data_IF_684062842646
#
_entry.id   IF_684062842646
#
_cell.length_a   1.000
_cell.length_b   1.000
_cell.length_c   1.000
_cell.angle_alpha   90.00
_cell.angle_beta   90.00
_cell.angle_gamma   90.00
#
_symmetry.space_group_name_H-M   'P 1'
#
loop_
_entity.id
_entity.type
_entity.pdbx_description
1 polymer ?
#
# COMPACT_ATOMS: atom_id res chain seq x y z
N UNK A 1 -46.80 12.63 22.37
CA UNK A 1 -47.35 13.81 21.18
C UNK A 1 -46.90 14.97 21.53
N UNK A 2 -47.87 15.35 22.71
CA UNK A 2 -47.10 16.69 23.27
C UNK A 2 -46.15 17.16 23.86
N UNK A 3 -45.11 16.23 24.07
CA UNK A 3 -43.75 16.97 24.35
C UNK A 3 -43.06 17.21 23.13
N UNK A 4 -43.54 16.83 22.03
CA UNK A 4 -43.00 17.32 20.53
C UNK A 4 -43.36 18.63 19.88
N UNK A 5 -44.54 18.60 20.11
CA UNK A 5 -45.15 20.31 20.10
C UNK A 5 -44.71 21.18 20.63
N UNK A 6 -44.45 21.09 22.37
CA UNK A 6 -43.82 22.06 23.95
C UNK A 6 -42.42 22.40 22.78
N UNK A 7 -41.75 21.06 22.44
CA UNK A 7 -40.00 21.57 22.03
C UNK A 7 -40.41 21.95 20.61
N UNK A 8 -41.16 21.57 19.70
CA UNK A 8 -40.80 22.70 18.23
C UNK A 8 -41.53 24.28 18.93
N UNK A 9 -42.32 24.91 19.79
CA UNK A 9 -42.50 25.71 19.97
C UNK A 9 -41.63 26.97 20.63
N UNK A 10 -40.48 25.72 21.96
CA UNK A 10 -39.60 26.44 22.47
C UNK A 10 -38.70 26.86 21.08
N UNK A 11 -37.98 25.87 20.32
CA UNK A 11 -37.24 26.11 19.21
C UNK A 11 -37.78 26.95 18.12
N UNK A 12 -38.70 27.48 18.60
CA UNK A 12 -39.66 28.83 17.54
C UNK A 12 -39.35 29.98 18.17
N UNK A 13 -39.77 30.04 19.61
CA UNK A 13 -39.80 30.72 20.61
C UNK A 13 -38.42 31.19 20.98
N UNK A 14 -37.26 30.84 20.95
CA UNK A 14 -35.88 31.51 20.69
C UNK A 14 -35.03 30.46 19.91
N UNK A 15 -35.07 31.09 19.14
CA UNK A 15 -34.54 31.21 17.15
C UNK A 15 -32.92 31.61 17.54
N UNK A 16 -32.70 32.19 18.25
CA UNK A 16 -30.77 32.21 17.89
C UNK A 16 -30.30 31.70 19.23
N UNK A 17 -31.27 31.40 20.18
CA UNK A 17 -30.36 30.19 21.18
C UNK A 17 -30.51 28.56 20.98
N UNK A 18 -31.74 28.25 19.92
CA UNK A 18 -31.74 26.61 19.46
C UNK A 18 -30.88 26.41 18.48
N UNK A 19 -30.45 27.70 17.19
CA UNK A 19 -29.53 27.54 16.26
C UNK A 19 -28.20 27.59 16.72
N UNK A 20 -27.95 28.59 17.83
CA UNK A 20 -26.32 28.21 18.15
C UNK A 20 -26.59 26.68 18.80
N UNK A 21 -26.99 26.29 19.24
CA UNK A 21 -27.35 25.00 19.95
C UNK A 21 -27.71 24.14 19.11
N UNK A 22 -28.40 24.14 17.85
CA UNK A 22 -28.42 23.45 16.54
C UNK A 22 -27.17 23.03 15.15
N UNK A 23 -26.28 23.98 15.40
CA UNK A 23 -25.21 24.06 14.24
C UNK A 23 -24.05 23.84 15.22
N UNK A 24 -23.73 23.81 16.35
CA UNK A 24 -23.10 23.87 17.24
C UNK A 24 -22.94 21.50 17.65
N UNK A 25 -24.50 21.65 17.47
CA UNK A 25 -24.43 19.64 17.67
C UNK A 25 -24.23 19.42 16.19
N UNK A 26 -24.37 19.89 14.70
CA UNK A 26 -24.09 19.53 13.95
C UNK A 26 -22.81 19.94 13.40
N UNK A 27 -21.77 20.55 13.77
CA UNK A 27 -20.22 20.60 13.52
C UNK A 27 -20.13 19.70 14.24
N UNK A 28 -20.24 19.42 15.43
CA UNK A 28 -19.74 18.29 16.41
C UNK A 28 -20.25 16.98 15.60
N UNK A 29 -21.16 16.63 15.90
CA UNK A 29 -21.58 15.06 14.76
C UNK A 29 -20.75 15.28 13.39
N UNK A 30 -20.63 16.25 12.73
CA UNK A 30 -20.21 16.19 11.48
C UNK A 30 -18.82 15.88 11.64
N UNK A 31 -17.63 16.44 12.27
CA UNK A 31 -16.82 16.17 12.80
C UNK A 31 -16.27 14.92 12.87
N UNK A 32 -17.06 14.23 14.10
CA UNK A 32 -17.28 12.99 14.71
C UNK A 32 -17.19 11.73 13.66
N UNK A 33 -18.28 11.97 12.71
CA UNK A 33 -18.30 11.22 11.21
C UNK A 33 -17.10 11.45 10.57
N UNK A 34 -16.73 12.27 10.24
CA UNK A 34 -15.59 12.11 9.68
C UNK A 34 -14.16 11.46 10.12
N UNK A 35 -14.01 12.33 11.37
CA UNK A 35 -13.06 11.49 12.35
C UNK A 35 -13.03 9.55 12.52
N UNK A 36 -14.57 9.07 12.75
CA UNK A 36 -14.98 8.10 12.68
C UNK A 36 -14.55 7.45 11.08
N UNK A 37 -15.03 8.14 10.14
CA UNK A 37 -14.97 7.30 8.60
C UNK A 37 -13.26 7.36 8.54
N UNK A 38 -12.38 8.08 8.84
CA UNK A 38 -11.10 8.42 8.37
C UNK A 38 -10.88 7.25 9.37
N UNK A 39 -11.04 6.88 10.22
CA UNK A 39 -10.34 5.77 11.38
C UNK A 39 -10.91 4.05 10.89
N UNK A 40 -11.80 3.95 10.94
CA UNK A 40 -12.61 2.75 9.80
C UNK A 40 -12.18 2.72 8.20
N UNK A 41 -11.46 3.41 7.52
CA UNK A 41 -10.81 3.36 6.07
C UNK A 41 -9.45 3.10 6.79
N UNK A 42 -9.04 3.79 7.75
CA UNK A 42 -7.40 3.56 8.41
C UNK A 42 -7.31 1.87 8.77
N UNK A 43 -8.54 1.55 9.33
CA UNK A 43 -8.37 0.01 9.82
C UNK A 43 -8.62 -0.97 8.94
N UNK A 44 -9.03 -0.65 7.91
CA UNK A 44 -9.09 -1.77 6.80
C UNK A 44 -7.93 -1.89 5.95
N UNK A 45 -7.15 -1.00 5.50
CA UNK A 45 -6.14 -0.91 4.28
C UNK A 45 -5.23 -2.24 4.56
N UNK A 46 -5.12 -2.80 5.46
CA UNK A 46 -4.10 -3.65 5.81
C UNK A 46 -5.26 -5.25 5.77
N UNK A 47 -5.95 -5.39 6.34
CA UNK A 47 -7.32 -6.50 6.27
C UNK A 47 -7.62 -7.22 4.65
N UNK A 48 -7.03 -6.97 3.77
CA UNK A 48 -6.87 -8.03 2.92
C UNK A 48 -5.94 -9.21 2.88
N UNK A 49 -4.39 -8.80 4.04
CA UNK A 49 -3.95 -9.90 4.07
C UNK A 49 -4.09 -11.02 4.75
N UNK A 50 -4.43 -12.49 4.73
CA UNK A 50 -5.11 -13.27 5.26
C UNK A 50 -4.11 -13.74 6.45
N UNK A 51 -2.54 -13.28 6.64
CA UNK A 51 -1.61 -13.67 7.48
C UNK A 51 -1.21 -12.48 8.22
N UNK A 52 -1.68 -11.49 8.13
CA UNK A 52 -2.23 -10.19 8.79
C UNK A 52 -1.57 -9.78 10.27
N UNK A 53 -2.07 -10.86 11.04
CA UNK A 53 -1.78 -11.36 13.01
C UNK A 53 -0.52 -11.30 12.81
N UNK A 54 0.65 -12.21 11.92
CA UNK A 54 1.53 -13.08 11.53
C UNK A 54 2.52 -12.40 11.12
N UNK A 55 2.56 -11.12 10.75
CA UNK A 55 2.94 -9.71 9.59
C UNK A 55 3.74 -8.78 10.74
N UNK A 56 5.31 -9.12 10.61
CA UNK A 56 5.39 -7.98 11.75
C UNK A 56 6.72 -7.37 10.80
N UNK A 57 6.35 -5.57 11.54
CA UNK A 57 7.69 -4.86 10.89
C UNK A 57 8.85 -4.59 11.63
N UNK A 58 9.60 -4.99 11.36
CA UNK A 58 11.35 -4.82 12.03
C UNK A 58 11.19 -3.28 11.92
N UNK A 59 11.99 -2.83 12.89
CA UNK A 59 12.33 -1.33 13.50
C UNK A 59 13.98 -1.77 14.26
N UNK A 60 15.09 -0.99 14.22
CA UNK A 60 15.99 -0.73 14.78
C UNK A 60 15.94 1.08 15.75
N UNK A 61 16.55 0.29 17.12
CA UNK A 61 16.61 1.48 17.25
C UNK A 61 18.30 2.05 17.56
N UNK A 62 18.87 2.99 16.89
CA UNK A 62 20.21 3.29 16.52
C UNK A 62 20.34 4.45 17.60
N UNK A 63 21.64 4.58 18.26
CA UNK A 63 22.00 5.75 19.21
C UNK A 63 22.64 6.52 18.26
N UNK A 64 22.80 7.71 17.53
CA UNK A 64 23.54 8.79 17.13
C UNK A 64 23.65 9.81 18.12
N UNK A 65 24.89 10.28 18.32
CA UNK A 65 25.34 11.13 19.45
C UNK A 65 24.50 11.17 20.30
N UNK A 66 23.84 10.26 21.39
CA UNK A 66 23.53 9.83 22.57
C UNK A 66 21.82 10.34 22.55
N UNK A 67 21.32 9.96 21.49
CA UNK A 67 20.36 10.53 20.66
C UNK A 67 19.75 8.94 20.30
N UNK A 68 18.87 8.57 20.90
CA UNK A 68 17.82 7.15 20.52
C UNK A 68 17.00 7.68 19.35
N UNK A 69 16.68 6.68 17.97
CA UNK A 69 15.64 7.21 16.77
C UNK A 69 15.45 5.95 16.88
N UNK A 70 13.99 5.72 16.34
CA UNK A 70 13.69 4.31 16.63
C UNK A 70 13.35 4.41 14.68
N UNK A 71 13.91 3.56 13.81
CA UNK A 71 13.86 3.67 12.52
C UNK A 71 13.70 2.21 11.86
N UNK A 72 13.10 2.77 10.64
CA UNK A 72 12.49 1.50 10.09
C UNK A 72 13.58 0.64 8.78
N UNK A 73 14.33 1.17 8.94
CA UNK A 73 15.43 1.17 8.23
C UNK A 73 16.48 -0.42 8.56
N UNK A 74 16.84 -1.07 8.32
CA UNK A 74 17.18 -2.45 8.65
C UNK A 74 18.93 -2.51 7.49
N UNK A 75 19.67 -3.38 8.22
CA UNK A 75 20.70 -3.95 7.51
C UNK A 75 20.21 -4.82 6.62
N UNK A 76 20.72 -4.70 5.16
CA UNK A 76 20.07 -5.97 4.38
C UNK A 76 20.95 -7.25 4.26
N UNK A 77 21.41 -7.58 5.64
CA UNK A 77 21.90 -9.26 5.86
C UNK A 77 21.16 -9.40 7.11
N UNK A 78 20.38 -8.57 7.82
CA UNK A 78 19.34 -9.32 9.01
C UNK A 78 18.59 -10.48 8.47
N UNK A 79 17.72 -10.27 7.55
CA UNK A 79 16.96 -11.30 7.13
C UNK A 79 17.13 -12.43 6.89
N UNK A 80 18.02 -12.85 6.17
CA UNK A 80 19.09 -13.77 6.08
C UNK A 80 19.24 -14.65 7.94
N UNK A 81 19.97 -13.81 8.07
CA UNK A 81 20.58 -14.00 10.00
C UNK A 81 19.36 -14.67 10.30
N UNK A 82 18.49 -13.70 10.50
CA UNK A 82 17.11 -14.01 11.30
C UNK A 82 16.22 -15.21 10.85
N UNK A 83 16.38 -15.79 9.83
CA UNK A 83 15.69 -17.54 9.37
C UNK A 83 16.83 -18.17 9.70
N UNK A 84 17.74 -17.76 9.97
CA UNK A 84 18.60 -18.52 10.33
C UNK A 84 18.77 -19.26 12.00
N UNK A 85 18.84 -17.79 12.61
CA UNK A 85 19.28 -18.42 14.04
C UNK A 85 17.88 -18.30 14.66
N UNK A 86 16.53 -17.95 14.22
CA UNK A 86 15.12 -18.25 14.80
C UNK A 86 14.63 -18.82 13.98
N UNK A 87 14.00 -20.12 14.18
CA UNK A 87 13.55 -21.28 13.38
C UNK A 87 11.56 -21.10 13.32
N UNK A 88 11.35 -19.91 14.22
CA UNK A 88 9.53 -19.42 14.40
C UNK A 88 9.43 -18.74 13.07
N UNK A 89 10.58 -17.88 12.50
CA UNK A 89 10.90 -17.15 11.34
C UNK A 89 10.21 -17.80 10.10
N UNK A 90 9.08 -18.53 9.53
CA UNK A 90 9.36 -19.08 8.39
C UNK A 90 9.47 -18.17 7.15
N UNK A 91 9.35 -16.86 6.97
CA UNK A 91 9.62 -16.05 6.01
C UNK A 91 10.11 -14.32 6.14
N UNK A 92 11.05 -14.05 5.19
CA UNK A 92 11.70 -12.66 5.56
C UNK A 92 11.12 -11.84 3.92
N UNK A 93 11.00 -10.71 4.08
CA UNK A 93 10.79 -10.19 3.09
C UNK A 93 11.91 -8.49 3.68
N UNK A 94 12.47 -8.34 2.31
CA UNK A 94 13.12 -6.98 2.38
C UNK A 94 12.46 -5.80 1.25
N UNK A 95 12.62 -4.44 1.34
CA UNK A 95 11.89 -3.64 0.81
C UNK A 95 13.17 -2.49 0.63
N UNK A 96 13.03 -1.83 -0.66
CA UNK A 96 14.25 -1.04 -0.74
C UNK A 96 13.70 0.19 -1.72
N UNK A 97 12.97 1.48 -1.30
CA UNK A 97 12.74 2.49 -2.57
C UNK A 97 13.84 2.91 -3.47
N UNK A 98 13.35 2.33 -4.50
CA UNK A 98 13.95 3.31 -5.65
C UNK A 98 13.40 3.95 -6.56
N UNK A 99 14.28 4.74 -7.48
CA UNK A 99 13.49 5.65 -8.85
C UNK A 99 14.06 5.55 -10.11
N UNK A 100 13.48 5.82 -10.78
CA UNK A 100 14.48 5.78 -12.01
C UNK A 100 13.53 6.08 -13.68
N UNK A 101 14.07 6.54 -14.60
CA UNK A 101 13.38 5.87 -15.93
C UNK A 101 13.31 4.46 -16.00
N UNK A 102 11.74 4.13 -16.45
CA UNK A 102 11.51 3.02 -16.99
C UNK A 102 11.35 2.81 -18.25
N UNK A 103 11.87 2.03 -19.64
CA UNK A 103 11.42 2.04 -20.79
C UNK A 103 11.12 0.86 -20.74
N UNK A 104 9.55 0.52 -21.55
CA UNK A 104 9.63 -0.41 -22.71
C UNK A 104 9.31 0.48 -24.12
N UNK A 105 9.88 -0.71 -25.09
CA UNK A 105 9.76 -0.34 -26.35
C UNK A 105 10.12 1.24 -26.33
N UNK A 106 8.97 2.20 -26.80
CA UNK A 106 9.20 3.23 -27.41
C UNK A 106 8.28 4.49 -25.84
N UNK A 107 8.04 3.81 -25.29
CA UNK A 107 7.48 3.96 -23.86
C UNK A 107 8.62 4.47 -22.96
N UNK A 108 8.59 5.56 -22.27
CA UNK A 108 9.65 6.15 -21.18
C UNK A 108 8.89 6.66 -20.27
N UNK A 109 9.02 6.18 -19.24
CA UNK A 109 8.50 7.44 -17.99
C UNK A 109 9.30 7.53 -16.49
N UNK A 110 9.52 8.40 -16.03
CA UNK A 110 9.73 8.26 -14.50
C UNK A 110 8.64 7.66 -13.80
N UNK A 111 9.41 6.61 -13.00
CA UNK A 111 8.65 5.83 -12.09
C UNK A 111 9.65 6.25 -10.78
N UNK A 112 8.81 6.68 -9.98
CA UNK A 112 9.34 7.03 -8.46
C UNK A 112 8.81 6.29 -7.27
N UNK A 113 8.66 4.96 -7.79
CA UNK A 113 8.03 3.97 -6.53
C UNK A 113 8.46 2.74 -6.76
N UNK A 114 9.39 2.52 -7.30
CA UNK A 114 9.87 1.15 -7.54
C UNK A 114 10.74 0.68 -6.47
N UNK A 115 9.79 -0.71 -6.34
CA UNK A 115 10.28 -1.51 -5.04
C UNK A 115 11.39 -2.56 -5.22
N UNK A 116 12.22 -2.45 -4.74
CA UNK A 116 13.48 -3.93 -5.28
C UNK A 116 13.08 -4.43 -3.58
N UNK A 117 12.75 -5.76 -4.03
CA UNK A 117 11.90 -6.99 -3.21
C UNK A 117 12.67 -8.49 -2.53
N UNK A 118 12.57 -8.89 -2.22
CA UNK A 118 12.68 -11.09 -2.18
C UNK A 118 11.64 -11.37 -2.61
N UNK A 119 11.78 -12.63 -3.64
CA UNK A 119 10.72 -13.20 -4.22
C UNK A 119 9.47 -14.00 -3.35
N UNK A 120 9.96 -13.84 -1.66
CA UNK A 120 8.86 -14.17 -0.85
C UNK A 120 8.42 -12.94 -0.41
N UNK A 121 8.12 -12.30 -1.37
CA UNK A 121 6.72 -11.14 -1.49
C UNK A 121 5.43 -11.35 -1.43
N UNK A 122 5.29 -12.71 -2.58
CA UNK A 122 3.87 -13.33 -2.78
C UNK A 122 3.51 -14.21 -1.88
N UNK A 123 4.52 -14.74 -1.04
CA UNK A 123 4.50 -15.63 0.38
C UNK A 123 3.95 -15.25 1.28
N UNK A 124 3.96 -13.82 1.59
CA UNK A 124 4.32 -13.31 3.06
C UNK A 124 3.35 -12.36 2.75
N UNK A 125 2.74 -11.86 1.48
CA UNK A 125 1.51 -10.65 1.22
C UNK A 125 0.85 -11.37 0.30
N UNK A 126 -0.68 -11.51 0.36
CA UNK A 126 -1.30 -11.81 -0.78
C UNK A 126 -1.36 -10.62 -1.81
N UNK A 127 -0.64 -10.69 -2.90
CA UNK A 127 -0.82 -9.52 -3.35
C UNK A 127 -1.41 -10.44 -4.76
N UNK A 128 -2.77 -10.53 -5.40
CA UNK A 128 -3.56 -11.01 -6.40
C UNK A 128 -2.65 -10.81 -7.92
N UNK A 129 -1.83 -11.70 -8.28
CA UNK A 129 -1.49 -11.56 -10.02
C UNK A 129 -2.59 -11.70 -10.72
N UNK A 130 -2.91 -10.62 -11.64
CA UNK A 130 -3.71 -11.16 -12.94
C UNK A 130 -3.35 -11.49 -13.96
N UNK A 131 -1.75 -11.26 -14.10
CA UNK A 131 -0.93 -12.50 -14.94
C UNK A 131 0.21 -12.98 -14.33
N UNK A 132 0.53 -13.58 -14.69
CA UNK A 132 1.81 -14.10 -14.19
C UNK A 132 1.74 -15.21 -12.83
N UNK A 133 2.54 -15.88 -12.47
CA UNK A 133 2.52 -16.99 -11.08
C UNK A 133 3.43 -16.40 -9.97
N UNK A 134 2.83 -16.64 -8.80
CA UNK A 134 3.27 -15.71 -7.39
C UNK A 134 4.27 -16.83 -7.02
N UNK A 135 4.19 -18.25 -7.31
CA UNK A 135 5.42 -19.05 -7.17
C UNK A 135 6.73 -19.17 -7.85
N UNK A 136 6.63 -18.19 -9.10
CA UNK A 136 7.79 -17.95 -10.00
C UNK A 136 7.61 -16.40 -10.33
N UNK A 137 7.43 -15.73 -9.91
CA UNK A 137 7.67 -14.62 -10.07
C UNK A 137 8.64 -13.80 -9.46
N UNK A 138 9.50 -13.20 -9.91
CA UNK A 138 10.53 -12.55 -9.24
C UNK A 138 11.98 -13.71 -8.43
N UNK A 139 11.41 -14.89 -9.10
CA UNK A 139 12.70 -16.17 -8.70
C UNK A 139 14.62 -15.36 -9.36
N UNK A 140 14.02 -15.03 -10.80
CA UNK A 140 15.61 -14.47 -11.25
C UNK A 140 15.48 -13.02 -11.29
N UNK A 141 16.98 -12.37 -10.27
CA UNK A 141 17.46 -10.96 -10.11
C UNK A 141 16.78 -9.69 -11.63
N UNK A 142 16.59 -10.48 -12.79
CA UNK A 142 16.20 -9.37 -13.51
C UNK A 142 14.78 -9.85 -13.68
N UNK A 143 13.75 -9.85 -13.18
CA UNK A 143 12.63 -10.06 -13.16
C UNK A 143 11.65 -8.75 -12.71
N UNK A 144 10.95 -8.54 -13.46
CA UNK A 144 9.89 -7.29 -12.89
C UNK A 144 8.50 -7.36 -12.82
N UNK A 145 7.25 -7.02 -11.68
CA UNK A 145 6.34 -7.20 -11.59
C UNK A 145 5.76 -5.81 -11.76
N UNK A 146 4.76 -5.44 -12.89
CA UNK A 146 4.09 -4.02 -12.80
C UNK A 146 2.82 -4.17 -11.84
N UNK A 147 2.10 -2.85 -11.46
CA UNK A 147 0.59 -2.72 -11.47
C UNK A 147 -0.25 -2.80 -12.11
N UNK A 148 -1.62 -3.09 -12.26
CA UNK A 148 -2.25 -2.80 -13.32
C UNK A 148 -2.24 -1.56 -14.09
N UNK A 149 -2.19 -0.17 -13.20
CA UNK A 149 -2.29 0.72 -13.58
C UNK A 149 -1.30 1.29 -14.51
N UNK A 150 -0.03 0.35 -14.36
CA UNK A 150 1.34 0.41 -15.30
C UNK A 150 1.39 -0.21 -16.35
N UNK A 151 0.37 -1.34 -16.32
CA UNK A 151 0.44 -2.38 -17.38
C UNK A 151 -0.62 -1.33 -18.26
N UNK A 152 -1.78 -0.75 -17.85
CA UNK A 152 -2.27 0.24 -18.45
C UNK A 152 -1.61 1.47 -19.17
N UNK A 153 -0.59 2.47 -18.63
CA UNK A 153 0.53 3.23 -18.99
C UNK A 153 1.07 2.85 -19.97
N UNK A 154 1.76 1.42 -19.80
CA UNK A 154 2.59 0.67 -20.74
C UNK A 154 2.37 0.40 -22.21
N UNK A 155 1.05 -0.31 -22.09
CA UNK A 155 0.56 -1.38 -23.22
C UNK A 155 -1.00 -1.05 -23.59
N UNK A 156 -1.25 -0.05 -22.70
CA UNK A 156 -3.00 0.93 -22.88
C UNK A 156 -3.97 -0.33 -22.30
N UNK A 157 -4.77 0.14 -22.87
CA UNK A 157 -6.69 -0.12 -21.96
C UNK A 157 -6.47 -2.11 -22.13
N UNK A 158 -5.74 -2.38 -23.46
CA UNK A 158 -6.43 -4.07 -23.73
C UNK A 158 -5.18 -4.88 -23.23
N UNK A 159 -3.85 -4.09 -22.58
CA UNK A 159 -2.98 -5.13 -22.25
C UNK A 159 -3.18 -6.65 -21.42
N UNK A 160 -5.16 -6.81 -20.77
CA UNK A 160 -4.71 -8.19 -20.86
C UNK A 160 -4.93 -8.93 -21.52
N UNK A 161 -5.39 -8.55 -23.12
CA UNK A 161 -5.84 -9.46 -24.02
C UNK A 161 -4.29 -9.91 -25.06
N UNK A 162 -3.19 -9.00 -24.70
CA UNK A 162 -1.84 -9.46 -25.14
C UNK A 162 -1.20 -10.92 -24.73
N UNK A 163 -0.99 -11.83 -25.82
CA UNK A 163 -0.30 -13.34 -25.20
C UNK A 163 0.87 -12.84 -25.46
N UNK A 164 1.81 -12.23 -25.51
CA UNK A 164 3.45 -11.54 -25.11
C UNK A 164 3.21 -10.53 -24.53
N UNK A 165 2.62 -10.51 -23.43
CA UNK A 165 2.83 -9.25 -22.66
C UNK A 165 4.47 -9.84 -21.26
N UNK A 166 4.02 -11.20 -20.65
CA UNK A 166 5.25 -11.66 -19.83
C UNK A 166 6.26 -11.89 -21.00
N UNK A 167 7.26 -11.61 -20.40
CA UNK A 167 8.96 -12.00 -21.14
C UNK A 167 9.16 -10.38 -21.35
N UNK A 168 8.21 -8.85 -21.78
CA UNK A 168 8.66 -8.17 -21.90
C UNK A 168 9.69 -7.11 -21.55
N UNK A 169 10.92 -6.68 -21.98
CA UNK A 169 11.93 -6.03 -21.41
C UNK A 169 11.71 -4.69 -21.00
N UNK A 170 11.83 -4.35 -19.99
CA UNK A 170 11.85 -2.98 -19.26
C UNK A 170 13.54 -2.53 -19.01
N UNK A 171 13.53 -1.16 -19.26
CA UNK A 171 14.92 -0.84 -19.01
C UNK A 171 14.69 0.35 -18.31
N UNK A 172 15.56 0.27 -16.77
CA UNK A 172 15.59 1.02 -16.10
C UNK A 172 16.96 1.87 -16.04
N UNK A 173 17.12 3.56 -16.25
CA UNK A 173 18.22 3.98 -16.28
C UNK A 173 18.54 4.16 -17.32
N UNK A 174 18.28 3.33 -18.71
CA UNK A 174 18.95 2.91 -20.02
C UNK A 174 20.39 1.76 -19.23
N UNK A 175 20.54 1.37 -18.42
CA UNK A 175 21.40 0.04 -17.58
C UNK A 175 20.97 -0.92 -17.40
N UNK A 176 19.72 -1.10 -16.59
CA UNK A 176 19.40 -2.60 -16.04
C UNK A 176 18.28 -2.97 -17.11
N UNK A 177 17.97 -4.07 -17.29
CA UNK A 177 17.01 -4.82 -18.00
C UNK A 177 16.30 -5.75 -17.42
N UNK A 178 15.13 -6.06 -17.26
CA UNK A 178 14.46 -6.52 -16.17
C UNK A 178 13.23 -7.10 -17.50
N UNK A 179 12.96 -8.44 -17.28
CA UNK A 179 11.79 -9.36 -17.96
C UNK A 179 10.58 -8.96 -16.77
N UNK A 180 9.24 -9.19 -17.49
CA UNK A 180 8.43 -8.87 -16.67
C UNK A 180 7.72 -9.78 -16.44
N UNK A 181 7.77 -10.24 -15.38
CA UNK A 181 7.43 -12.07 -14.63
C UNK A 181 5.84 -11.90 -14.45
N UNK A 182 4.97 -10.51 -14.16
CA UNK A 182 3.82 -10.77 -13.79
C UNK A 182 3.49 -9.27 -13.59
N UNK A 183 1.90 -9.25 -13.67
CA UNK A 183 0.79 -8.28 -13.22
C UNK A 183 0.33 -8.05 -11.99
N UNK A 184 0.16 -7.23 -11.17
CA UNK A 184 -0.23 -7.82 -9.59
C UNK A 184 -1.84 -6.73 -9.77
N UNK A 185 -2.45 -6.89 -9.55
CA UNK A 185 -3.53 -5.69 -9.22
C UNK A 185 -3.56 -4.62 -8.25
N UNK A 186 -4.02 -3.60 -8.66
CA UNK A 186 -3.67 -2.36 -8.16
C UNK A 186 -4.34 -2.69 -6.32
N UNK A 187 -3.44 -2.16 -5.73
CA UNK A 187 -3.34 -2.15 -4.11
C UNK A 187 -4.20 -0.70 -3.90
N UNK A 188 -5.38 -0.90 -2.85
CA UNK A 188 -6.05 0.41 -2.73
C UNK A 188 -4.82 1.46 -2.36
N UNK A 189 -4.97 2.44 -2.93
CA UNK A 189 -4.58 3.68 -2.40
C UNK A 189 -4.28 4.08 -1.22
N UNK A 190 -2.81 4.58 -0.75
CA UNK A 190 -2.86 5.01 0.88
C UNK A 190 -3.40 6.12 0.51
#
# INVERSE_FOLDING_TARGET
RFNFIVAFRNIWNNKVFSAVNIFGLAISLASCLVISLFVWNEWRHDNFHKNINNIYRLTEKQNQAGNLYNVAVTPGPLAPALRKDFPEIVNTVRFSNWSGLLKNGQQVFEEQNIQLTDNSIFSVFDFPLLKGNPGTALLAPDEIVITENMAVKYFGKLWAANPALLGQVFRLNNEFDFKLAGVVQNLPAL
#
